data_IF_507171287873
#
_entry.id   IF_507171287873
#
_cell.length_a   1.000
_cell.length_b   1.000
_cell.length_c   1.000
_cell.angle_alpha   90.00
_cell.angle_beta   90.00
_cell.angle_gamma   90.00
#
_symmetry.space_group_name_H-M   'P 1'
#
loop_
_entity.id
_entity.type
_entity.pdbx_description
1 polymer ?
#
# COMPACT_ATOMS: atom_id res chain seq x y z
N UNK A 1 29.07 -18.47 -10.02
CA UNK A 1 27.77 -18.41 -10.11
C UNK A 1 26.76 -17.28 -9.10
N UNK A 2 26.41 -15.96 -9.84
CA UNK A 2 25.60 -15.54 -8.13
C UNK A 2 23.90 -15.75 -8.70
N UNK A 3 23.22 -16.46 -7.76
CA UNK A 3 22.06 -16.46 -8.31
C UNK A 3 21.10 -15.12 -8.50
N UNK A 4 20.82 -14.86 -9.57
CA UNK A 4 20.09 -13.58 -9.93
C UNK A 4 18.81 -13.91 -9.08
N UNK A 5 19.08 -12.55 -8.21
CA UNK A 5 17.80 -11.88 -7.51
C UNK A 5 16.78 -11.57 -8.34
N UNK A 6 15.58 -12.37 -7.74
CA UNK A 6 14.50 -12.36 -8.32
C UNK A 6 13.75 -10.77 -8.05
N UNK A 7 13.58 -9.84 -8.89
CA UNK A 7 12.60 -8.60 -9.16
C UNK A 7 11.59 -8.79 -8.14
N UNK A 8 11.32 -7.42 -7.49
CA UNK A 8 10.10 -7.86 -6.29
C UNK A 8 8.90 -8.12 -6.98
N UNK A 9 8.70 -8.37 -8.62
CA UNK A 9 7.50 -8.69 -9.20
C UNK A 9 6.95 -9.84 -9.87
N UNK A 10 8.60 -10.60 -9.27
CA UNK A 10 7.88 -12.06 -8.99
C UNK A 10 7.37 -12.71 -8.36
N UNK A 11 6.84 -12.58 -7.26
CA UNK A 11 5.78 -12.74 -6.21
C UNK A 11 4.43 -13.06 -6.87
N UNK A 12 4.20 -14.02 -6.08
CA UNK A 12 2.73 -14.50 -6.31
C UNK A 12 1.82 -13.73 -5.63
N UNK A 13 1.42 -12.64 -5.99
CA UNK A 13 0.86 -11.67 -5.43
C UNK A 13 -0.93 -11.75 -5.31
N UNK A 14 -1.39 -12.11 -4.29
CA UNK A 14 -2.86 -12.35 -4.60
C UNK A 14 -3.84 -10.90 -4.96
N UNK A 15 -3.32 -10.08 -4.49
CA UNK A 15 -3.67 -8.99 -4.65
C UNK A 15 -2.74 -7.61 -4.82
N UNK A 16 -3.29 -6.70 -5.03
CA UNK A 16 -2.39 -5.09 -5.19
C UNK A 16 -3.50 -4.28 -4.69
N UNK A 17 -3.40 -3.41 -4.18
CA UNK A 17 -4.06 -2.10 -3.58
C UNK A 17 -3.14 -0.63 -4.03
N UNK A 18 -3.88 -0.11 -5.06
CA UNK A 18 -3.37 1.49 -4.67
C UNK A 18 -3.97 2.15 -4.33
N UNK A 19 -2.91 3.07 -3.47
CA UNK A 19 -3.19 3.97 -2.68
C UNK A 19 -2.78 3.50 -1.39
N UNK A 20 -2.65 4.52 -0.19
CA UNK A 20 -1.98 4.13 1.24
C UNK A 20 -2.57 5.13 2.04
N UNK A 21 -3.97 6.06 1.66
CA UNK A 21 -4.55 6.66 2.24
C UNK A 21 -5.55 5.52 3.58
N UNK A 22 -6.89 5.63 4.24
CA UNK A 22 -7.49 5.26 5.47
C UNK A 22 -8.01 3.56 4.54
N UNK A 23 -8.58 4.58 3.16
CA UNK A 23 -9.14 3.15 2.43
C UNK A 23 -8.55 2.27 2.33
N UNK A 24 -6.86 2.39 1.61
CA UNK A 24 -6.47 1.25 0.83
C UNK A 24 -5.71 0.42 2.36
N UNK A 25 -4.88 1.36 3.25
CA UNK A 25 -4.71 0.97 4.66
C UNK A 25 -6.06 -0.57 5.30
N UNK A 26 -7.39 0.44 5.19
CA UNK A 26 -8.17 -0.52 5.59
C UNK A 26 -8.15 -1.75 4.25
N UNK A 27 -8.23 -1.56 3.11
CA UNK A 27 -8.58 -2.69 2.62
C UNK A 27 -7.57 -3.43 2.92
N UNK A 28 -6.20 -3.38 3.11
CA UNK A 28 -5.14 -4.52 3.17
C UNK A 28 -4.89 -5.01 4.58
N UNK A 29 -6.19 -4.11 5.34
CA UNK A 29 -5.83 -5.09 6.66
C UNK A 29 -7.31 -6.26 6.47
N UNK A 30 -8.24 -5.60 5.80
CA UNK A 30 -9.52 -6.52 6.04
C UNK A 30 -8.41 -7.66 4.99
N UNK A 31 -7.83 -7.80 3.59
CA UNK A 31 -7.38 -8.63 2.82
C UNK A 31 -6.67 -10.07 3.71
N UNK A 32 -5.61 -8.99 4.72
CA UNK A 32 -4.97 -10.10 5.46
C UNK A 32 -5.73 -10.89 6.37
N UNK A 33 -6.86 -10.16 7.21
CA UNK A 33 -8.10 -10.86 8.05
C UNK A 33 -9.01 -11.76 7.34
N UNK A 34 -8.85 -11.91 6.19
CA UNK A 34 -9.95 -12.54 4.94
C UNK A 34 -8.53 -13.51 4.32
N UNK A 35 -7.25 -13.99 4.71
CA UNK A 35 -6.41 -14.56 4.82
C UNK A 35 -5.30 -15.03 3.49
N UNK A 36 -5.61 -13.53 2.66
CA UNK A 36 -5.19 -12.88 1.35
C UNK A 36 -3.63 -12.16 2.14
N UNK A 37 -2.43 -13.06 2.73
CA UNK A 37 -1.39 -13.08 3.20
C UNK A 37 -0.25 -12.10 1.94
N UNK A 38 -0.29 -12.45 0.87
CA UNK A 38 0.32 -11.77 -0.52
C UNK A 38 -0.24 -10.41 -1.16
N UNK A 39 -0.55 -9.40 0.23
CA UNK A 39 -0.70 -8.21 -0.62
C UNK A 39 -0.04 -7.40 -0.68
N UNK A 40 -0.06 -6.29 -2.11
CA UNK A 40 0.94 -5.66 -2.29
C UNK A 40 0.31 -3.97 -2.20
N UNK A 41 0.72 -3.37 -1.16
CA UNK A 41 -0.03 -2.08 -1.32
C UNK A 41 1.41 -0.60 -1.95
N UNK A 42 0.83 -0.23 -3.10
CA UNK A 42 1.36 0.74 -3.56
C UNK A 42 1.34 2.43 -3.24
N UNK A 43 2.26 2.92 -3.21
CA UNK A 43 1.80 4.35 -3.05
C UNK A 43 2.45 5.06 -3.88
N UNK A 44 1.82 6.59 -4.34
CA UNK A 44 2.94 7.63 -4.89
C UNK A 44 3.61 8.00 -3.92
N UNK A 45 3.10 8.39 -2.77
CA UNK A 45 3.82 9.59 -1.86
C UNK A 45 5.36 9.27 -1.53
N UNK A 46 5.79 9.72 -0.98
CA UNK A 46 6.79 9.10 -0.09
C UNK A 46 6.34 8.91 1.59
N UNK A 47 4.92 9.12 1.66
CA UNK A 47 5.06 8.27 3.04
C UNK A 47 3.07 8.12 2.57
N UNK A 48 3.06 7.46 3.91
CA UNK A 48 1.53 7.02 3.92
C UNK A 48 0.32 8.33 4.19
N UNK A 49 -0.61 8.10 3.92
CA UNK A 49 -1.82 9.67 4.56
C UNK A 49 -2.99 9.64 3.64
N UNK A 50 -3.03 9.52 1.99
CA UNK A 50 -3.59 10.02 1.11
C UNK A 50 -3.73 11.51 1.40
N UNK A 51 -5.16 11.63 1.25
CA UNK A 51 -5.64 13.00 1.30
C UNK A 51 -4.97 13.95 2.43
N UNK A 52 -4.89 13.22 3.55
CA UNK A 52 -4.43 13.67 4.91
C UNK A 52 -3.13 14.23 4.73
N UNK A 53 -2.08 13.11 3.67
CA UNK A 53 -0.79 13.68 3.27
C UNK A 53 -0.43 15.01 2.50
N UNK A 54 -1.18 14.52 1.70
CA UNK A 54 -1.22 15.84 0.50
C UNK A 54 -2.05 17.04 0.87
N UNK A 55 -2.71 17.36 1.95
CA UNK A 55 -2.97 18.56 1.99
C UNK A 55 -2.65 18.76 3.57
N UNK A 56 -2.06 19.90 3.12
CA UNK A 56 -1.58 20.84 4.71
C UNK A 56 -1.47 22.21 4.63
N UNK A 57 -2.42 22.73 4.15
CA UNK A 57 -2.47 23.91 4.18
C UNK A 57 -3.44 24.36 5.76
N UNK A 58 -3.32 25.56 5.31
CA UNK A 58 -3.80 26.04 7.48
C UNK A 58 -5.29 25.93 7.46
N UNK A 59 -5.63 25.58 8.57
CA UNK A 59 -7.04 25.22 8.61
C UNK A 59 -8.11 23.94 8.02
N UNK A 60 -6.81 23.07 7.50
CA UNK A 60 -6.94 21.73 7.21
C UNK A 60 -7.75 21.09 8.38
N UNK A 61 -8.40 20.40 8.05
CA UNK A 61 -9.84 19.82 9.07
C UNK A 61 -10.34 18.43 8.66
N UNK A 62 -10.56 17.87 9.74
CA UNK A 62 -12.25 16.92 9.36
C UNK A 62 -13.41 17.44 9.86
#
# INVERSE_FOLDING_TARGET
>A
MIPAQRTRTDRDLRAVVVGAGFSGIGAAVRLREAGFNDVLVLEKGTQLGGTWRENTYPGCAC
#
